data_IF_924521555570
#
_entry.id   IF_924521555570
#
_cell.length_a   1.000
_cell.length_b   1.000
_cell.length_c   1.000
_cell.angle_alpha   90.00
_cell.angle_beta   90.00
_cell.angle_gamma   90.00
#
_symmetry.space_group_name_H-M   'P 1'
#
loop_
_entity.id
_entity.type
_entity.pdbx_description
1 polymer ?
#
# COMPACT_ATOMS: atom_id res chain seq x y z
N UNK A 1 21.88 9.11 9.40
CA UNK A 1 21.93 9.27 7.97
C UNK A 1 21.01 8.66 7.10
N UNK A 2 20.19 9.31 6.27
CA UNK A 2 19.42 8.23 5.47
C UNK A 2 20.02 7.30 4.52
N UNK A 3 20.57 8.27 3.38
CA UNK A 3 21.19 7.56 2.62
C UNK A 3 22.70 6.58 2.62
N UNK A 4 23.66 6.81 4.21
CA UNK A 4 24.65 5.83 4.72
C UNK A 4 23.39 4.28 5.13
N UNK A 5 22.02 4.76 5.76
CA UNK A 5 21.10 3.42 6.07
C UNK A 5 21.33 2.22 4.78
N UNK A 6 20.94 3.31 3.52
CA UNK A 6 20.67 2.44 1.95
C UNK A 6 22.03 2.28 1.95
N UNK A 7 23.33 2.77 1.96
CA UNK A 7 24.57 1.62 1.14
C UNK A 7 24.65 0.36 2.42
N UNK A 8 24.38 0.93 3.38
CA UNK A 8 24.59 -0.27 4.47
C UNK A 8 23.45 -1.27 4.02
N UNK A 9 22.34 -0.97 3.67
CA UNK A 9 21.17 -1.97 2.71
C UNK A 9 21.88 -2.76 2.14
N UNK A 10 22.39 -1.53 0.68
CA UNK A 10 22.63 -2.44 -0.46
C UNK A 10 24.18 -3.59 -0.40
N UNK A 11 25.27 -2.93 0.73
CA UNK A 11 26.12 -4.25 0.92
C UNK A 11 25.51 -4.87 1.73
N UNK A 12 24.40 -5.08 2.82
CA UNK A 12 23.61 -6.18 3.43
C UNK A 12 23.32 -7.12 2.20
N UNK A 13 22.45 -6.64 1.38
CA UNK A 13 21.58 -7.80 0.60
C UNK A 13 22.28 -8.23 -0.62
N UNK A 14 23.92 -7.62 -0.82
CA UNK A 14 24.48 -8.28 -1.97
C UNK A 14 25.14 -9.71 -0.95
N UNK A 15 25.56 -9.68 -0.10
CA UNK A 15 25.98 -10.40 1.20
C UNK A 15 24.56 -11.60 1.44
N UNK A 16 23.30 -11.20 1.70
CA UNK A 16 22.51 -11.93 2.05
C UNK A 16 21.27 -11.61 1.07
N UNK A 17 20.82 -12.15 -0.06
CA UNK A 17 19.61 -11.77 -1.47
C UNK A 17 18.65 -12.21 -0.96
N UNK A 18 18.66 -13.11 -0.05
CA UNK A 18 17.59 -13.37 0.41
C UNK A 18 17.26 -13.09 1.79
N UNK A 19 17.61 -12.09 2.42
CA UNK A 19 17.10 -11.39 3.62
C UNK A 19 16.46 -10.83 3.57
N UNK A 20 15.25 -11.58 3.78
CA UNK A 20 13.10 -10.45 3.44
C UNK A 20 13.18 -9.64 4.37
N UNK A 21 13.73 -9.33 5.71
CA UNK A 21 13.63 -8.46 6.71
C UNK A 21 14.45 -6.80 5.70
N UNK A 22 15.91 -7.05 5.07
CA UNK A 22 16.70 -6.34 4.80
C UNK A 22 15.41 -5.26 3.43
N UNK A 23 15.14 -6.06 2.29
CA UNK A 23 14.23 -5.49 1.55
C UNK A 23 13.26 -4.77 2.16
N UNK A 24 12.33 -5.08 3.17
CA UNK A 24 11.23 -4.62 4.03
C UNK A 24 11.45 -2.81 4.51
N UNK A 25 12.79 -3.54 5.03
CA UNK A 25 13.63 -1.87 5.85
C UNK A 25 14.20 -0.89 4.84
N UNK A 26 14.84 -1.14 4.18
CA UNK A 26 15.13 -0.36 2.70
C UNK A 26 14.25 -0.03 2.01
N UNK A 27 12.67 -0.75 1.66
CA UNK A 27 11.84 -0.08 1.26
C UNK A 27 11.22 1.29 2.28
N UNK A 28 10.60 1.05 3.35
CA UNK A 28 10.73 2.15 3.91
C UNK A 28 11.57 3.41 4.03
N UNK A 29 12.88 3.01 4.03
CA UNK A 29 13.79 4.27 3.59
C UNK A 29 13.36 5.01 2.42
N UNK A 30 13.19 4.39 1.76
CA UNK A 30 12.95 4.96 0.26
C UNK A 30 11.71 5.53 -0.21
N UNK A 31 10.30 5.07 0.94
CA UNK A 31 9.54 5.71 0.89
C UNK A 31 9.46 7.05 1.69
N UNK A 32 10.58 6.67 2.81
CA UNK A 32 10.50 8.06 3.57
C UNK A 32 11.43 9.36 2.93
N UNK A 33 12.04 9.19 1.88
CA UNK A 33 13.03 9.85 1.44
C UNK A 33 12.56 10.16 -0.41
N UNK A 34 10.71 9.70 -0.30
CA UNK A 34 9.98 10.00 -1.73
C UNK A 34 10.36 9.08 -2.82
N UNK A 35 11.05 8.54 -2.81
CA UNK A 35 11.92 7.36 -3.56
C UNK A 35 11.00 5.94 -3.84
N UNK A 36 9.44 6.39 -4.50
CA UNK A 36 8.50 5.39 -4.23
C UNK A 36 8.69 4.36 -5.58
N UNK A 37 9.40 4.41 -6.63
CA UNK A 37 9.80 3.40 -7.37
C UNK A 37 10.73 2.19 -6.51
N UNK A 38 11.52 3.00 -6.12
CA UNK A 38 13.12 1.28 -5.41
C UNK A 38 12.42 1.08 -4.06
N UNK A 39 11.40 1.92 -3.05
CA UNK A 39 10.82 1.28 -2.62
C UNK A 39 9.58 -0.27 -3.03
N UNK A 40 8.95 0.46 -3.82
CA UNK A 40 8.32 -0.21 -4.72
C UNK A 40 8.85 -1.80 -5.14
N UNK A 41 9.99 -1.50 -5.61
CA UNK A 41 10.74 -2.83 -6.12
C UNK A 41 11.24 -3.66 -4.96
N UNK A 42 11.43 -2.77 -4.46
CA UNK A 42 12.41 -3.80 -2.34
C UNK A 42 10.99 -4.66 -2.20
N UNK A 43 9.39 -4.01 -2.25
CA UNK A 43 8.32 -4.67 -1.52
C UNK A 43 7.75 -5.57 -2.57
N UNK A 44 8.34 -5.13 -4.01
CA UNK A 44 8.09 -6.54 -4.97
C UNK A 44 8.93 -7.63 -4.76
N UNK A 45 10.12 -7.51 -4.42
CA UNK A 45 11.14 -8.85 -3.84
C UNK A 45 10.74 -9.26 -2.84
N UNK A 46 10.60 -8.50 -1.42
CA UNK A 46 10.14 -9.38 -0.21
C UNK A 46 8.94 -10.13 -0.66
N UNK A 47 8.08 -9.72 -1.49
CA UNK A 47 6.58 -10.50 -1.80
C UNK A 47 7.42 -12.00 -2.81
N UNK A 48 8.16 -12.04 -3.08
CA UNK A 48 8.84 -12.83 -3.66
C UNK A 48 9.08 -14.53 -2.92
N UNK A 49 9.37 -14.13 -1.35
CA UNK A 49 9.42 -15.17 -0.48
C UNK A 49 8.30 -14.88 0.73
N UNK A 50 8.06 -13.62 1.00
CA UNK A 50 6.59 -13.75 1.85
C UNK A 50 5.46 -12.94 1.53
N UNK A 51 4.81 -13.83 0.66
CA UNK A 51 3.34 -12.89 -0.07
C UNK A 51 2.09 -12.57 1.24
N UNK A 52 2.87 -12.94 2.21
CA UNK A 52 1.41 -13.29 3.51
C UNK A 52 1.05 -12.02 4.35
N UNK A 53 2.18 -10.82 4.30
CA UNK A 53 2.12 -9.58 5.10
C UNK A 53 0.97 -8.47 4.56
N UNK A 54 -0.20 -8.28 5.26
CA UNK A 54 -1.47 -7.86 4.42
C UNK A 54 -1.02 -6.14 4.10
N UNK A 55 -0.35 -5.73 5.81
CA UNK A 55 -0.15 -4.17 5.79
C UNK A 55 1.30 -3.57 5.01
N UNK A 56 1.79 -4.61 4.20
CA UNK A 56 2.90 -4.63 3.11
C UNK A 56 2.02 -4.26 1.66
N UNK A 57 0.88 -5.16 1.55
CA UNK A 57 0.17 -5.17 0.26
C UNK A 57 -0.48 -3.50 -0.03
N UNK A 58 -0.89 -3.28 1.31
CA UNK A 58 -1.49 -1.88 1.46
C UNK A 58 -0.52 -0.75 1.44
N UNK A 59 0.68 -1.34 1.66
CA UNK A 59 1.71 -0.14 1.53
C UNK A 59 2.12 -0.11 0.20
N UNK A 60 2.07 -1.31 -0.44
CA UNK A 60 2.31 -1.19 -1.95
C UNK A 60 1.37 -0.66 -2.65
N UNK A 61 0.26 -0.93 -2.65
CA UNK A 61 -1.23 0.06 -2.64
C UNK A 61 -1.20 1.59 -3.14
N UNK A 62 -0.64 1.86 -2.17
CA UNK A 62 -0.46 3.27 -1.68
C UNK A 62 0.47 3.43 -2.67
N UNK A 63 1.61 2.87 -2.78
CA UNK A 63 2.75 3.37 -3.65
C UNK A 63 2.26 3.33 -4.80
N UNK A 64 1.98 2.52 -5.63
CA UNK A 64 1.55 2.17 -6.62
C UNK A 64 0.43 3.74 -7.14
N UNK A 65 -0.50 4.14 -6.32
CA UNK A 65 -1.62 4.62 -5.94
C UNK A 65 -1.02 6.73 -6.36
N UNK A 66 0.18 6.82 -5.76
CA UNK A 66 0.87 7.90 -6.15
C UNK A 66 1.64 7.75 -7.05
N UNK A 67 2.31 6.70 -7.49
CA UNK A 67 2.79 6.67 -9.15
C UNK A 67 1.92 6.99 -10.08
N UNK A 68 0.32 7.18 -9.45
CA UNK A 68 -0.64 7.03 -10.93
C UNK A 68 -0.89 5.62 -11.37
N UNK A 69 -0.76 4.19 -10.78
CA UNK A 69 -0.46 2.96 -11.54
C UNK A 69 -1.95 2.65 -10.75
N UNK A 70 -3.09 3.04 -10.73
CA UNK A 70 -4.53 3.64 -10.06
C UNK A 70 -4.90 1.38 -10.03
N UNK A 71 -5.28 0.93 -11.42
CA UNK A 71 -5.45 -0.57 -11.23
C UNK A 71 -4.59 -1.24 -10.85
N UNK A 72 -3.06 -1.12 -10.96
CA UNK A 72 -2.38 -2.19 -9.56
C UNK A 72 -2.51 -1.58 -8.29
N UNK A 73 -2.87 -0.61 -7.80
CA UNK A 73 -2.61 0.09 -6.46
C UNK A 73 -4.28 -0.96 -5.95
N UNK A 74 -5.42 -0.83 -6.92
CA UNK A 74 -6.67 -1.65 -6.52
C UNK A 74 -6.47 -3.25 -6.28
N UNK A 75 -5.85 -3.60 -7.37
CA UNK A 75 -5.39 -5.16 -7.14
C UNK A 75 -4.26 -5.51 -5.74
N UNK A 76 -3.14 -4.58 -5.07
CA UNK A 76 -2.77 -4.81 -3.90
C UNK A 76 -3.16 -4.39 -2.62
N UNK A 77 -4.69 -3.59 -2.45
CA UNK A 77 -5.26 -3.49 -1.72
C UNK A 77 -6.55 -4.53 -1.35
N UNK A 78 -6.98 -5.05 -2.90
CA UNK A 78 -7.64 -5.94 -2.89
C UNK A 78 -6.70 -7.88 -2.17
N UNK A 79 -5.33 -7.98 -2.22
CA UNK A 79 -4.68 -8.85 -1.74
C UNK A 79 -4.67 -8.49 0.19
N UNK A 80 -4.01 -6.79 0.07
CA UNK A 80 -4.46 -6.77 1.72
C UNK A 80 -5.53 -6.78 2.26
N UNK A 81 -7.00 -6.84 1.32
CA UNK A 81 -8.35 -7.50 2.10
C UNK A 81 -8.45 -8.61 2.28
N UNK A 82 -7.87 -9.32 1.21
CA UNK A 82 -8.25 -11.16 1.71
C UNK A 82 -7.00 -11.66 2.38
N UNK A 83 -5.74 -10.74 2.82
CA UNK A 83 -5.28 -11.23 4.00
C UNK A 83 -5.77 -10.57 5.47
N UNK A 84 -6.35 -9.71 5.41
CA UNK A 84 -6.80 -9.11 6.53
C UNK A 84 -8.19 -7.97 6.51
N UNK A 85 -9.32 -8.07 6.53
CA UNK A 85 -10.38 -8.19 5.89
C UNK A 85 -11.19 -7.10 7.04
N UNK A 86 -10.26 -6.97 8.70
CA UNK A 86 -11.03 -6.31 9.47
C UNK A 86 -10.39 -4.92 9.26
N UNK A 87 -9.24 -4.35 8.40
CA UNK A 87 -9.11 -3.10 8.50
C UNK A 87 -9.19 -1.90 7.35
N UNK A 88 -10.10 -1.09 8.19
CA UNK A 88 -11.12 -0.38 7.16
C UNK A 88 -10.69 0.65 6.59
N UNK A 89 -9.54 0.89 6.82
CA UNK A 89 -8.13 1.47 6.04
C UNK A 89 -8.22 1.11 5.02
N UNK A 90 -7.91 -0.33 4.46
CA UNK A 90 -7.42 -0.89 3.12
C UNK A 90 -8.88 -0.14 2.56
N UNK A 91 -10.16 -0.84 2.88
CA UNK A 91 -11.06 -0.29 2.27
C UNK A 91 -11.30 0.55 1.32
N UNK A 92 -10.81 2.06 2.74
CA UNK A 92 -10.66 3.75 2.65
C UNK A 92 -10.22 3.72 1.48
N UNK A 93 -8.84 3.42 1.25
CA UNK A 93 -7.81 3.60 0.13
C UNK A 93 -8.00 3.25 -0.91
N UNK A 94 -8.79 1.85 -0.72
CA UNK A 94 -9.01 0.75 -2.26
C UNK A 94 -10.39 1.71 -2.68
N UNK A 95 -11.23 2.65 -1.97
CA UNK A 95 -12.34 2.97 -1.97
C UNK A 95 -12.35 4.12 -3.38
N UNK A 96 -10.85 5.00 -2.47
CA UNK A 96 -10.39 6.47 -3.02
C UNK A 96 -9.94 5.87 -4.32
N UNK A 97 -9.42 4.89 -4.45
CA UNK A 97 -8.38 4.75 -5.94
C UNK A 97 -9.49 4.06 -6.89
N UNK A 98 -10.04 3.36 -6.28
CA UNK A 98 -11.69 3.32 -7.21
C UNK A 98 -12.81 4.32 -8.04
N UNK A 99 -12.46 5.06 -7.40
CA UNK A 99 -13.28 6.45 -7.62
C UNK A 99 -12.20 7.57 -8.72
N UNK A 100 -10.89 7.60 -8.13
CA UNK A 100 -9.72 7.81 -9.92
C UNK A 100 -10.04 7.05 -10.83
N UNK A 101 -10.44 6.11 -10.93
CA UNK A 101 -10.76 5.11 -11.76
C UNK A 101 -12.56 5.05 -12.07
N UNK A 102 -13.25 5.97 -11.95
CA UNK A 102 -14.47 6.01 -12.38
C UNK A 102 -15.56 4.68 -11.77
N UNK A 103 -14.94 4.15 -11.03
CA UNK A 103 -16.22 2.81 -10.48
C UNK A 103 -16.59 3.24 -9.47
N UNK A 104 -17.38 4.55 -9.53
CA UNK A 104 -18.28 4.96 -8.63
C UNK A 104 -18.74 3.76 -7.18
N UNK A 105 -19.07 3.07 -7.77
CA UNK A 105 -20.05 1.79 -7.19
C UNK A 105 -19.66 1.15 -6.36
N UNK A 106 -18.10 0.73 -7.07
CA UNK A 106 -16.97 -0.11 -6.17
C UNK A 106 -16.89 0.57 -5.46
N UNK A 107 -16.78 1.76 -5.07
CA UNK A 107 -15.93 2.88 -4.43
C UNK A 107 -16.61 3.15 -3.37
N UNK A 108 -18.08 3.21 -3.30
CA UNK A 108 -19.05 3.73 -2.63
C UNK A 108 -19.05 2.36 -1.43
N UNK A 109 -18.95 1.10 -2.05
CA UNK A 109 -19.45 -0.21 -1.63
C UNK A 109 -18.10 -0.11 -0.35
N UNK A 110 -16.91 -0.04 -0.61
CA UNK A 110 -15.82 -0.02 0.03
C UNK A 110 -15.88 1.09 1.26
N UNK A 111 -15.96 2.02 0.62
CA UNK A 111 -16.12 3.31 1.74
C UNK A 111 -17.44 2.84 2.60
N UNK A 112 -18.35 1.86 2.46
CA UNK A 112 -19.55 1.77 3.46
C UNK A 112 -18.66 0.93 4.10
N UNK A 113 -17.67 -0.26 3.98
CA UNK A 113 -17.40 -1.17 4.87
C UNK A 113 -16.49 -0.74 5.37
N UNK A 114 -15.78 0.21 5.19
CA UNK A 114 -14.47 1.14 6.09
C UNK A 114 -15.08 1.73 7.15
N UNK A 115 -16.60 2.49 6.93
CA UNK A 115 -17.21 3.03 7.95
C UNK A 115 -17.97 2.26 8.75
N UNK A 116 -18.24 1.09 8.19
CA UNK A 116 -18.67 -0.01 9.64
C UNK A 116 -17.44 -0.96 10.25
N UNK A 117 -16.38 -0.79 9.68
CA UNK A 117 -15.48 -1.28 10.08
C UNK A 117 -14.62 -0.43 11.02
N UNK A 118 -15.30 0.99 11.43
CA UNK A 118 -15.01 1.93 12.33
C UNK A 118 -13.90 2.86 12.20
N UNK A 119 -13.37 2.78 10.58
CA UNK A 119 -12.61 3.88 10.03
C UNK A 119 -12.95 5.33 10.13
N UNK A 120 -12.45 6.12 11.38
CA UNK A 120 -13.08 7.52 11.81
C UNK A 120 -12.68 8.31 10.87
N UNK A 121 -11.20 8.44 10.24
CA UNK A 121 -10.78 9.41 9.38
C UNK A 121 -11.11 9.25 7.77
N UNK A 122 -12.11 9.06 7.93
CA UNK A 122 -12.95 9.18 6.60
C UNK A 122 -13.02 10.73 6.13
N UNK A 123 -12.59 10.92 5.05
CA UNK A 123 -13.33 12.72 4.83
C UNK A 123 -14.33 12.60 4.29
N UNK A 124 -15.51 13.88 5.27
CA UNK A 124 -16.82 14.41 5.01
C UNK A 124 -17.18 14.86 3.69
N UNK A 125 -16.15 15.54 2.89
CA UNK A 125 -16.30 15.40 1.32
C UNK A 125 -16.65 14.44 0.45
N UNK A 126 -15.40 13.75 0.65
CA UNK A 126 -15.54 12.30 -0.10
C UNK A 126 -16.75 11.06 0.11
N UNK A 127 -16.90 11.77 1.41
CA UNK A 127 -18.02 10.67 1.68
C UNK A 127 -19.08 12.07 1.26
N UNK A 128 -19.76 12.66 1.09
CA UNK A 128 -20.39 13.15 0.49
C UNK A 128 -20.69 12.80 -1.11
N UNK A 129 -19.32 12.93 -1.85
CA UNK A 129 -19.24 12.81 -2.80
C UNK A 129 -20.03 11.41 -3.11
N UNK A 130 -19.77 10.10 -2.32
CA UNK A 130 -19.90 9.20 -2.34
C UNK A 130 -21.65 9.00 -2.51
N UNK A 131 -22.64 9.45 -1.83
CA UNK A 131 -23.61 10.32 -1.52
C UNK A 131 -23.88 9.14 0.11
N UNK A 132 -23.35 9.81 1.06
CA UNK A 132 -23.26 8.79 1.88
C UNK A 132 -23.49 9.40 3.45
#
# INVERSE_FOLDING_TARGET
NRTGAIEEFNRGLELKPHHVTGYLNRSVIYNQLGDYPNALKDIETYFTYNPYNADLWYESGRLKRVLNRHTEAVIDYTEAIRLNDKKGIYYYERSRTQSQLNQRNAAKRDLAKAIQLGYARVDPEYRAQMGM
#
